data_IF_449054971949
#
_entry.id   IF_449054971949
#
_cell.length_a   1.000
_cell.length_b   1.000
_cell.length_c   1.000
_cell.angle_alpha   90.00
_cell.angle_beta   90.00
_cell.angle_gamma   90.00
#
_symmetry.space_group_name_H-M   'P 1'
#
loop_
_entity.id
_entity.type
_entity.pdbx_description
1 polymer ?
#
# COMPACT_ATOMS: atom_id res chain seq x y z
N UNK A 1 5.26 -29.22 -8.68
CA UNK A 1 4.83 -28.01 -8.44
C UNK A 1 6.08 -27.37 -8.64
N UNK A 2 5.78 -25.87 -8.61
CA UNK A 2 6.65 -24.38 -8.60
C UNK A 2 6.24 -23.80 -7.77
N UNK A 3 7.40 -24.06 -6.93
CA UNK A 3 7.25 -23.52 -5.32
C UNK A 3 7.11 -21.84 -5.27
N UNK A 4 6.41 -21.32 -5.68
CA UNK A 4 6.19 -19.59 -5.57
C UNK A 4 7.20 -19.09 -4.09
N UNK A 5 8.23 -18.67 -4.74
CA UNK A 5 9.87 -18.25 -4.17
C UNK A 5 9.41 -17.08 -3.76
N UNK A 6 9.27 -16.83 -2.20
CA UNK A 6 9.29 -15.23 -1.47
C UNK A 6 10.77 -14.98 -2.09
N UNK A 7 10.90 -13.04 -1.95
CA UNK A 7 11.61 -12.19 -2.37
C UNK A 7 12.85 -11.99 -1.25
N UNK A 8 12.29 -12.30 0.36
CA UNK A 8 13.08 -11.72 1.32
C UNK A 8 14.54 -12.21 1.42
N UNK A 9 14.98 -12.87 0.50
CA UNK A 9 16.51 -12.88 0.16
C UNK A 9 17.37 -11.55 -0.34
N UNK A 10 16.26 -11.62 -1.60
CA UNK A 10 16.77 -10.71 -2.80
C UNK A 10 16.62 -9.40 -2.10
N UNK A 11 15.76 -8.85 -1.41
CA UNK A 11 15.25 -7.74 -0.59
C UNK A 11 16.24 -7.08 0.50
N UNK A 12 17.00 -8.16 1.44
CA UNK A 12 18.01 -8.21 2.34
C UNK A 12 19.21 -8.27 1.70
N UNK A 13 19.24 -8.98 0.53
CA UNK A 13 20.77 -8.64 -0.27
C UNK A 13 20.80 -7.34 -0.74
N UNK A 14 19.98 -6.58 -1.53
CA UNK A 14 20.01 -5.41 -1.90
C UNK A 14 20.13 -4.14 -1.01
N UNK A 15 19.35 -4.30 0.13
CA UNK A 15 20.02 -3.71 1.76
C UNK A 15 21.35 -3.69 2.05
N UNK A 16 22.07 -4.70 1.67
CA UNK A 16 23.95 -5.34 2.16
C UNK A 16 23.19 -5.77 3.82
N UNK A 17 21.93 -6.41 4.01
CA UNK A 17 21.94 -6.78 5.25
C UNK A 17 22.13 -8.30 5.77
N UNK A 18 23.41 -8.76 6.83
CA UNK A 18 23.44 -10.06 7.09
C UNK A 18 21.99 -10.85 7.25
N UNK A 19 21.86 -11.87 7.36
CA UNK A 19 20.83 -12.52 7.86
C UNK A 19 20.12 -12.04 9.73
N UNK A 20 21.29 -12.10 10.31
CA UNK A 20 21.73 -11.70 11.52
C UNK A 20 20.86 -9.78 11.69
N UNK A 21 21.68 -9.09 11.19
CA UNK A 21 21.01 -7.75 11.26
C UNK A 21 19.71 -7.64 10.45
N UNK A 22 19.32 -8.23 10.01
CA UNK A 22 17.88 -8.40 9.80
C UNK A 22 17.09 -8.93 10.69
N UNK A 23 17.35 -9.80 11.51
CA UNK A 23 16.55 -9.83 12.32
C UNK A 23 17.02 -9.24 13.43
N UNK A 24 18.20 -8.43 13.80
CA UNK A 24 17.55 -7.67 15.13
C UNK A 24 17.18 -6.30 14.55
N UNK A 25 17.20 -5.98 13.43
CA UNK A 25 16.28 -4.94 12.73
C UNK A 25 14.87 -5.12 13.40
N UNK A 26 14.30 -6.54 12.62
CA UNK A 26 13.05 -6.64 12.94
C UNK A 26 12.91 -6.53 14.73
N UNK A 27 13.62 -7.33 15.49
CA UNK A 27 13.14 -7.38 17.05
C UNK A 27 13.52 -6.20 17.37
N UNK A 28 14.07 -4.89 17.14
CA UNK A 28 13.82 -3.48 17.39
C UNK A 28 12.70 -2.93 17.53
N UNK A 29 11.29 -3.57 16.48
CA UNK A 29 10.09 -3.09 16.20
C UNK A 29 9.15 -4.01 16.96
N UNK A 30 9.92 -5.00 17.47
CA UNK A 30 8.71 -6.14 18.58
C UNK A 30 8.44 -5.30 19.34
N UNK A 31 6.64 -5.50 20.14
CA UNK A 31 6.35 -4.98 21.56
C UNK A 31 6.90 -6.70 22.02
N UNK A 32 6.88 -6.40 23.64
CA UNK A 32 7.41 -6.83 24.48
C UNK A 32 6.91 -8.37 24.83
N UNK A 33 6.11 -8.53 24.42
CA UNK A 33 5.06 -9.78 24.54
C UNK A 33 5.45 -10.66 23.19
N UNK A 34 6.12 -10.38 22.06
CA UNK A 34 6.45 -10.54 21.40
C UNK A 34 7.90 -11.80 20.80
N UNK A 35 7.23 -12.95 20.58
CA UNK A 35 8.28 -13.97 20.00
C UNK A 35 9.56 -13.03 19.10
N UNK A 36 10.53 -13.34 19.76
CA UNK A 36 11.80 -12.75 19.22
C UNK A 36 12.29 -13.45 17.77
N UNK A 37 12.44 -13.24 16.56
CA UNK A 37 12.99 -13.58 15.52
C UNK A 37 14.17 -13.95 15.46
N UNK A 38 14.98 -15.19 15.39
CA UNK A 38 16.37 -15.53 15.26
C UNK A 38 16.87 -14.99 13.31
N UNK A 39 18.33 -15.05 13.74
CA UNK A 39 19.11 -15.69 12.36
C UNK A 39 18.45 -16.92 11.37
N UNK A 40 17.67 -17.83 12.27
CA UNK A 40 17.49 -19.12 12.13
C UNK A 40 16.09 -18.79 11.72
N UNK A 41 15.54 -18.35 12.10
CA UNK A 41 14.15 -17.81 11.33
C UNK A 41 14.04 -17.18 10.11
N UNK A 42 15.02 -16.13 10.19
CA UNK A 42 15.11 -15.26 8.62
C UNK A 42 15.68 -16.36 7.87
N UNK A 43 16.51 -17.56 7.82
CA UNK A 43 17.13 -18.29 6.86
C UNK A 43 15.97 -19.36 6.61
N UNK A 44 15.33 -19.78 7.37
CA UNK A 44 14.26 -20.79 7.18
C UNK A 44 12.45 -19.89 6.37
N UNK A 45 12.48 -18.41 6.52
CA UNK A 45 12.03 -18.03 5.24
C UNK A 45 11.94 -17.82 4.20
N UNK A 46 13.88 -17.13 3.73
CA UNK A 46 14.01 -17.28 2.71
C UNK A 46 13.95 -18.50 2.05
N UNK A 47 14.19 -19.53 2.48
CA UNK A 47 13.95 -20.68 1.88
C UNK A 47 12.78 -21.35 1.80
N UNK A 48 11.72 -20.99 2.33
CA UNK A 48 10.75 -21.44 2.10
C UNK A 48 10.47 -22.63 3.42
N UNK A 49 11.30 -22.70 3.83
CA UNK A 49 11.23 -24.17 5.19
C UNK A 49 10.36 -23.83 6.29
N UNK A 50 9.96 -22.46 6.30
CA UNK A 50 8.78 -22.19 7.18
C UNK A 50 7.72 -20.79 6.37
N UNK A 51 6.52 -21.01 6.34
CA UNK A 51 5.55 -19.96 6.18
C UNK A 51 5.78 -18.78 6.58
N UNK A 52 5.80 -17.51 6.10
CA UNK A 52 5.93 -16.12 6.91
C UNK A 52 4.52 -15.86 7.54
N UNK A 53 4.30 -16.09 8.19
CA UNK A 53 2.99 -15.89 9.05
C UNK A 53 2.45 -14.22 8.34
N UNK A 54 0.96 -14.01 8.66
CA UNK A 54 0.64 -12.68 8.30
C UNK A 54 1.53 -10.95 8.71
N UNK A 55 1.48 -11.58 10.03
CA UNK A 55 2.01 -10.48 10.98
C UNK A 55 3.63 -10.20 10.84
N UNK A 56 4.23 -11.39 10.89
CA UNK A 56 5.63 -11.05 10.18
C UNK A 56 5.98 -10.67 9.06
N UNK A 57 5.26 -10.96 7.80
CA UNK A 57 4.84 -10.50 6.22
C UNK A 57 4.89 -8.98 6.12
N UNK A 58 3.73 -8.26 7.01
CA UNK A 58 3.41 -7.11 6.81
C UNK A 58 4.77 -6.57 7.33
N UNK A 59 5.22 -6.98 8.33
CA UNK A 59 6.43 -5.99 9.37
C UNK A 59 7.47 -6.01 8.36
N UNK A 60 7.83 -7.26 7.45
CA UNK A 60 8.78 -7.26 6.59
C UNK A 60 8.67 -6.47 5.20
N UNK A 61 7.28 -6.43 4.97
CA UNK A 61 6.76 -5.49 3.57
C UNK A 61 6.96 -4.25 4.00
N UNK A 62 6.87 -3.86 5.27
CA UNK A 62 7.12 -1.98 5.80
C UNK A 62 8.51 -2.25 6.29
N UNK A 63 9.44 -3.06 6.50
CA UNK A 63 10.90 -2.82 6.95
C UNK A 63 11.35 -2.69 5.58
N UNK A 64 11.03 -3.26 4.46
CA UNK A 64 11.80 -3.66 2.83
C UNK A 64 11.27 -2.58 1.82
N UNK A 65 10.22 -1.38 2.34
CA UNK A 65 9.16 -0.89 1.83
C UNK A 65 8.29 -1.56 0.13
N UNK A 66 7.75 -2.30 0.44
CA UNK A 66 6.94 -3.00 -0.43
C UNK A 66 5.73 -3.53 0.23
N UNK A 67 4.99 -4.26 -1.36
CA UNK A 67 3.72 -4.58 -0.63
C UNK A 67 3.96 -6.00 -0.43
N UNK A 68 3.30 -6.19 0.54
CA UNK A 68 3.32 -8.12 0.98
C UNK A 68 3.25 -8.86 0.00
N UNK A 69 1.97 -8.67 -0.96
CA UNK A 69 2.74 -10.20 -2.35
C UNK A 69 3.40 -9.73 -3.12
N UNK A 70 3.81 -8.72 -3.14
CA UNK A 70 5.53 -8.59 -3.88
C UNK A 70 6.32 -9.89 -3.26
N UNK A 71 6.37 -9.31 -1.93
CA UNK A 71 7.76 -9.64 -0.46
C UNK A 71 7.57 -11.03 -0.75
N UNK A 72 5.97 -11.63 -0.78
CA UNK A 72 5.89 -13.26 -0.80
C UNK A 72 6.04 -13.84 -1.99
N UNK A 73 6.08 -13.14 -3.29
CA UNK A 73 6.31 -13.46 -4.34
C UNK A 73 4.98 -13.94 -5.57
N UNK A 74 3.52 -13.27 -4.92
CA UNK A 74 2.81 -13.27 -5.76
C UNK A 74 2.46 -12.12 -6.84
N UNK A 75 3.32 -11.15 -6.80
CA UNK A 75 3.17 -10.17 -7.77
C UNK A 75 4.89 -10.03 -8.41
N UNK A 76 4.86 -9.53 -9.70
CA UNK A 76 6.33 -9.81 -10.13
C UNK A 76 6.85 -8.36 -10.39
N UNK A 77 6.24 -7.01 -9.95
CA UNK A 77 6.92 -5.68 -10.42
C UNK A 77 6.53 -5.30 -8.65
N UNK A 78 6.99 -4.37 -8.08
CA UNK A 78 6.91 -4.10 -6.85
C UNK A 78 6.03 -2.66 -6.54
N UNK A 79 4.97 -2.89 -6.30
CA UNK A 79 3.44 -1.42 -6.43
C UNK A 79 4.33 -0.17 -6.83
N UNK A 80 5.49 0.05 -5.78
CA UNK A 80 6.53 0.93 -5.76
C UNK A 80 6.78 1.28 -7.52
N UNK A 81 7.46 0.30 -8.20
CA UNK A 81 8.13 0.46 -9.54
C UNK A 81 6.77 1.38 -10.12
N UNK A 82 5.62 0.50 -10.06
CA UNK A 82 4.69 1.00 -11.08
C UNK A 82 4.05 2.09 -10.77
N UNK A 83 4.16 2.94 -9.44
CA UNK A 83 3.51 4.39 -9.05
C UNK A 83 5.30 5.04 -9.31
N UNK A 84 6.57 4.77 -9.65
CA UNK A 84 6.98 5.54 -9.97
C UNK A 84 7.76 5.61 -11.49
N UNK A 85 6.79 4.44 -12.11
CA UNK A 85 6.81 4.88 -13.83
C UNK A 85 5.67 5.55 -14.13
N UNK A 86 4.57 5.53 -13.44
CA UNK A 86 3.73 6.68 -13.47
C UNK A 86 4.30 8.02 -13.30
N UNK A 87 4.75 7.88 -12.06
CA UNK A 87 5.28 9.47 -11.68
C UNK A 87 6.28 9.88 -12.73
N UNK A 88 7.00 8.78 -12.83
CA UNK A 88 7.88 9.53 -14.02
C UNK A 88 7.55 10.01 -15.64
N UNK A 89 6.11 10.13 -16.17
CA UNK A 89 5.82 11.19 -16.90
C UNK A 89 5.51 12.16 -16.42
N UNK A 90 5.35 12.44 -15.31
CA UNK A 90 5.06 13.49 -14.33
C UNK A 90 6.36 14.47 -14.21
N UNK A 91 7.69 14.10 -15.06
CA UNK A 91 9.36 14.50 -14.35
C UNK A 91 9.56 15.29 -15.79
N UNK A 92 9.84 16.42 -15.71
CA UNK A 92 10.54 16.79 -16.74
C UNK A 92 12.21 16.52 -16.96
N UNK A 93 12.67 16.58 -18.78
CA UNK A 93 13.78 16.14 -19.04
C UNK A 93 14.64 16.76 -18.08
N UNK A 94 14.44 18.21 -17.45
CA UNK A 94 15.71 18.53 -16.85
C UNK A 94 15.67 17.87 -15.38
N UNK A 95 14.74 17.80 -14.93
CA UNK A 95 14.16 17.17 -13.21
C UNK A 95 14.96 15.64 -13.58
N UNK A 96 14.71 14.81 -14.68
CA UNK A 96 15.42 13.63 -15.02
C UNK A 96 16.58 13.63 -14.87
N UNK A 97 17.47 14.61 -15.68
CA UNK A 97 18.97 14.90 -15.79
C UNK A 97 19.31 15.15 -14.25
N UNK A 98 18.71 15.55 -13.52
CA UNK A 98 18.86 15.92 -11.98
C UNK A 98 19.37 14.81 -10.77
N UNK A 99 17.81 14.10 -11.46
CA UNK A 99 17.78 13.01 -10.39
C UNK A 99 18.79 12.18 -10.74
N UNK A 100 18.89 11.58 -12.10
CA UNK A 100 20.36 10.85 -12.32
C UNK A 100 21.62 11.11 -11.82
N UNK A 101 22.16 12.81 -11.81
CA UNK A 101 22.88 13.05 -11.60
C UNK A 101 23.30 13.02 -10.13
N UNK A 102 22.48 13.14 -8.88
CA UNK A 102 22.31 12.76 -7.53
C UNK A 102 20.91 12.65 -7.15
N UNK A 103 21.11 10.68 -6.92
CA UNK A 103 19.91 10.13 -6.33
C UNK A 103 19.74 10.78 -5.28
N UNK A 104 20.34 11.31 -4.06
CA UNK A 104 19.54 12.22 -2.94
C UNK A 104 18.38 12.97 -3.46
N UNK A 105 18.40 13.19 -3.89
CA UNK A 105 17.16 14.16 -5.21
C UNK A 105 15.99 13.34 -5.04
N UNK A 106 16.05 12.01 -5.70
CA UNK A 106 15.12 11.03 -6.23
C UNK A 106 13.79 11.46 -5.07
N UNK A 107 13.82 11.26 -3.78
CA UNK A 107 12.02 11.93 -2.88
C UNK A 107 11.73 13.25 -3.33
N UNK A 108 12.94 14.11 -3.23
CA UNK A 108 12.30 15.58 -3.59
C UNK A 108 11.55 15.70 -5.32
N UNK A 109 12.28 14.95 -6.06
CA UNK A 109 11.16 15.41 -7.08
C UNK A 109 10.42 14.06 -7.51
N UNK A 110 10.27 13.35 -6.78
CA UNK A 110 9.62 12.23 -6.85
C UNK A 110 7.81 13.22 -6.06
N UNK A 111 8.41 13.82 -4.75
CA UNK A 111 7.17 14.32 -4.48
C UNK A 111 6.66 15.87 -5.52
N UNK A 112 7.38 15.97 -5.94
CA UNK A 112 6.90 17.39 -7.20
C UNK A 112 6.31 16.28 -8.24
N UNK A 113 6.63 15.47 -8.70
CA UNK A 113 6.00 14.61 -9.47
C UNK A 113 4.70 14.12 -9.08
N UNK A 114 4.40 14.03 -7.73
CA UNK A 114 3.52 13.55 -7.46
C UNK A 114 1.94 14.84 -7.04
N UNK A 115 2.77 15.85 -6.90
CA UNK A 115 1.81 17.37 -6.89
C UNK A 115 1.11 17.51 -8.31
N UNK A 116 2.17 17.44 -9.34
CA UNK A 116 1.58 17.73 -10.71
C UNK A 116 0.88 16.42 -10.92
N UNK A 117 0.57 15.17 -10.72
CA UNK A 117 -0.11 14.18 -11.00
C UNK A 117 -0.93 14.31 -10.40
N UNK A 118 -1.66 14.94 -9.04
CA UNK A 118 -2.76 15.78 -8.54
C UNK A 118 -3.23 16.68 -9.01
N UNK A 119 -2.15 17.60 -9.60
CA UNK A 119 -3.02 18.86 -10.35
C UNK A 119 -3.47 18.32 -11.73
N UNK A 120 -2.89 17.05 -12.21
CA UNK A 120 -3.72 16.99 -13.83
C UNK A 120 -4.44 16.37 -13.43
N UNK A 121 -5.03 15.35 -12.71
CA UNK A 121 -5.72 14.06 -12.26
C UNK A 121 -7.08 15.45 -11.63
N UNK A 122 -6.78 16.38 -10.96
CA UNK A 122 -8.05 17.30 -10.58
C UNK A 122 -9.29 17.34 -11.50
N UNK A 123 -9.88 17.05 -11.41
CA UNK A 123 -11.13 17.67 -12.22
C UNK A 123 -11.51 18.97 -11.03
N UNK A 124 -12.63 19.79 -11.25
CA UNK A 124 -12.99 21.25 -10.82
C UNK A 124 -13.41 20.76 -9.44
N UNK A 125 -13.29 20.64 -8.06
CA UNK A 125 -14.10 19.91 -7.16
C UNK A 125 -15.17 21.27 -6.94
N UNK A 126 -16.25 20.72 -6.98
CA UNK A 126 -17.43 21.70 -6.99
C UNK A 126 -18.33 21.14 -5.68
N UNK A 127 -17.65 22.09 -4.55
CA UNK A 127 -18.49 21.62 -3.54
C UNK A 127 -18.41 20.45 -2.28
N UNK A 128 -17.34 19.52 -2.26
CA UNK A 128 -17.68 18.28 -1.04
C UNK A 128 -17.58 19.30 0.06
N UNK A 129 -19.05 19.49 0.46
CA UNK A 129 -19.48 19.44 1.85
C UNK A 129 -20.25 17.59 2.23
N UNK A 130 -19.05 17.22 2.33
CA UNK A 130 -19.47 16.18 3.46
C UNK A 130 -18.37 14.10 2.92
N UNK A 131 -17.87 14.03 4.09
CA UNK A 131 -17.15 12.61 3.75
C UNK A 131 -17.88 11.80 4.07
N UNK A 132 -18.99 11.62 3.68
CA UNK A 132 -20.10 10.63 3.28
C UNK A 132 -19.92 9.94 1.58
N UNK A 133 -20.26 9.15 1.23
CA UNK A 133 -20.29 8.79 0.30
C UNK A 133 -22.01 9.13 -0.80
N UNK A 134 -21.33 10.09 -1.45
CA UNK A 134 -22.83 10.86 -1.91
C UNK A 134 -23.97 9.60 -2.44
N UNK A 135 -24.82 9.54 -2.50
CA UNK A 135 -26.00 8.87 -3.15
C UNK A 135 -25.60 8.50 -4.69
N UNK A 136 -25.04 9.68 -5.00
CA UNK A 136 -24.50 9.17 -7.03
C UNK A 136 -23.36 8.07 -7.00
N UNK A 137 -22.93 8.09 -5.98
CA UNK A 137 -21.69 6.79 -6.22
C UNK A 137 -22.33 5.90 -5.94
N UNK A 138 -22.90 5.62 -5.10
CA UNK A 138 -23.98 4.28 -4.88
C UNK A 138 -24.50 3.51 -6.37
N UNK A 139 -25.40 4.73 -6.41
CA UNK A 139 -26.03 4.54 -7.85
C UNK A 139 -24.96 4.28 -9.06
N UNK A 140 -23.87 4.62 -9.26
CA UNK A 140 -23.05 3.98 -10.14
C UNK A 140 -22.26 3.20 -10.14
N UNK A 141 -21.72 2.87 -8.42
CA UNK A 141 -21.41 1.54 -8.24
C UNK A 141 -22.62 0.60 -8.80
N UNK A 142 -24.20 0.16 -8.37
CA UNK A 142 -25.10 -0.43 -9.43
C UNK A 142 -24.64 -0.40 -10.51
N UNK A 143 -24.39 0.17 -11.26
CA UNK A 143 -24.26 0.01 -12.85
C UNK A 143 -22.97 -0.74 -13.10
N UNK A 144 -22.04 -0.85 -12.04
CA UNK A 144 -21.05 -1.90 -12.53
C UNK A 144 -21.22 -3.80 -12.67
N UNK A 145 -20.86 -4.11 -13.40
CA UNK A 145 -21.32 -5.87 -13.33
C UNK A 145 -20.32 -6.77 -13.77
N UNK A 146 -19.02 -6.41 -14.28
CA UNK A 146 -17.65 -6.55 -14.35
C UNK A 146 -17.39 -6.95 -12.68
N UNK A 147 -17.06 -8.20 -12.27
CA UNK A 147 -16.86 -9.00 -11.24
C UNK A 147 -15.36 -8.65 -11.04
N UNK A 148 -14.64 -8.98 -12.08
CA UNK A 148 -13.30 -8.49 -12.06
C UNK A 148 -12.75 -6.75 -11.66
N UNK A 149 -13.12 -6.10 -12.34
CA UNK A 149 -13.24 -4.69 -12.35
C UNK A 149 -13.82 -4.81 -10.45
N UNK A 150 -14.96 -4.96 -9.82
CA UNK A 150 -14.85 -5.02 -8.67
C UNK A 150 -14.04 -5.37 -7.79
N UNK A 151 -13.55 -6.95 -7.89
CA UNK A 151 -12.59 -7.46 -6.75
C UNK A 151 -11.63 -6.27 -7.05
N UNK A 152 -10.61 -5.81 -8.35
CA UNK A 152 -9.78 -4.70 -8.31
C UNK A 152 -10.33 -3.50 -7.24
N UNK A 153 -11.34 -2.57 -7.82
CA UNK A 153 -11.50 -2.20 -7.01
C UNK A 153 -11.93 -2.11 -5.51
N UNK A 154 -11.88 -3.08 -4.79
CA UNK A 154 -12.53 -3.72 -3.49
C UNK A 154 -10.89 -3.83 -2.98
N UNK A 155 -9.87 -3.93 -3.91
CA UNK A 155 -8.54 -4.35 -3.17
C UNK A 155 -8.06 -3.21 -3.26
N UNK A 156 -8.36 -2.53 -4.11
CA UNK A 156 -7.40 -1.06 -3.86
C UNK A 156 -7.81 -0.03 -3.30
N UNK A 157 -9.29 -0.08 -2.76
CA UNK A 157 -9.58 0.88 -1.64
C UNK A 157 -9.07 0.13 -0.32
N UNK A 158 -9.36 -1.26 -0.39
CA UNK A 158 -8.64 -1.45 0.86
C UNK A 158 -6.96 -1.67 1.22
N UNK A 159 -6.38 -1.46 0.32
CA UNK A 159 -5.05 -1.00 0.22
C UNK A 159 -4.67 0.36 0.41
N UNK A 160 -5.43 1.22 -0.14
CA UNK A 160 -5.60 2.76 0.24
C UNK A 160 -5.81 3.12 1.65
N UNK A 161 -6.97 2.18 2.39
CA UNK A 161 -7.06 2.34 3.58
C UNK A 161 -5.98 1.88 4.48
N UNK A 162 -5.67 0.88 4.36
CA UNK A 162 -4.10 0.36 5.18
C UNK A 162 -2.53 1.41 5.02
N UNK A 163 -2.57 1.50 3.84
CA UNK A 163 -1.77 2.73 3.49
C UNK A 163 -1.71 4.10 4.31
N UNK A 164 -3.17 4.96 4.45
CA UNK A 164 -3.78 5.67 5.49
C UNK A 164 -4.13 5.39 7.05
N UNK A 165 -4.08 4.44 7.18
CA UNK A 165 -4.22 3.68 8.93
C UNK A 165 -2.68 3.98 9.20
N UNK A 166 -1.39 3.26 7.96
CA UNK A 166 -0.22 3.47 8.68
C UNK A 166 0.15 4.89 8.45
N UNK A 167 -0.64 5.86 7.80
CA UNK A 167 -0.11 7.18 7.75
C UNK A 167 -0.28 7.57 9.24
N UNK A 168 -1.49 7.91 9.93
CA UNK A 168 -2.58 8.28 10.44
C UNK A 168 -1.28 7.46 11.84
N UNK A 169 -1.23 6.70 11.87
CA UNK A 169 -0.43 6.14 13.11
C UNK A 169 1.12 6.93 13.05
N UNK A 170 1.36 7.15 11.76
CA UNK A 170 2.99 7.98 12.11
C UNK A 170 2.95 9.36 12.28
N UNK A 171 1.50 9.70 11.91
CA UNK A 171 1.25 11.10 11.92
C UNK A 171 0.85 11.51 13.67
N UNK A 172 -0.04 10.94 14.79
CA UNK A 172 -0.14 10.20 15.91
C UNK A 172 1.26 10.75 16.34
N UNK A 173 1.78 9.59 15.98
CA UNK A 173 3.21 9.44 16.79
C UNK A 173 4.67 10.93 16.67
N UNK A 174 4.30 11.55 15.48
CA UNK A 174 5.32 12.66 15.64
C UNK A 174 5.25 13.73 16.39
N UNK A 175 6.09 14.09 16.06
CA UNK A 175 6.03 15.54 16.70
C UNK A 175 5.43 16.95 16.29
N UNK A 176 4.59 16.73 14.97
CA UNK A 176 4.07 17.89 14.30
C UNK A 176 2.80 17.92 15.44
N UNK A 177 2.72 19.32 15.31
CA UNK A 177 1.84 20.35 16.60
C UNK A 177 0.60 19.98 16.36
N UNK A 178 -0.05 19.36 15.38
CA UNK A 178 -1.42 19.60 14.21
C UNK A 178 -1.79 18.29 14.22
N UNK A 179 -0.94 17.18 14.89
CA UNK A 179 -1.37 15.88 14.16
C UNK A 179 -2.71 15.15 14.81
N UNK A 180 -3.06 15.66 15.29
CA UNK A 180 -4.62 15.48 15.82
C UNK A 180 -5.46 16.07 14.80
N UNK A 181 -5.53 17.23 13.92
CA UNK A 181 -6.28 17.71 13.42
C UNK A 181 -5.65 17.25 12.15
N UNK A 182 -4.77 16.60 11.94
CA UNK A 182 -4.46 15.98 10.33
C UNK A 182 -5.01 14.62 10.61
N UNK A 183 -4.72 13.56 12.05
CA UNK A 183 -4.89 12.79 12.12
C UNK A 183 -7.18 12.22 11.80
N UNK A 184 -7.13 13.32 12.13
CA UNK A 184 -8.66 13.52 11.64
C UNK A 184 -9.15 13.41 10.51
N UNK A 185 -8.75 14.41 9.80
CA UNK A 185 -8.68 14.26 8.08
C UNK A 185 -8.57 12.91 7.44
N UNK A 186 -7.18 12.63 8.14
CA UNK A 186 -7.25 11.28 7.54
C UNK A 186 -7.98 10.28 7.84
N UNK A 187 -8.98 10.23 9.19
CA UNK A 187 -10.13 9.53 9.88
C UNK A 187 -11.45 9.95 8.32
N UNK A 188 -11.70 10.51 8.12
CA UNK A 188 -12.59 11.12 7.33
C UNK A 188 -12.46 10.38 5.73
N UNK A 189 -11.03 10.32 5.48
CA UNK A 189 -10.54 9.89 3.81
C UNK A 189 -11.01 7.91 4.38
N UNK A 190 -9.99 7.62 5.24
CA UNK A 190 -10.81 6.47 5.50
C UNK A 190 -11.81 5.81 5.73
N UNK A 191 -13.14 6.78 6.54
CA UNK A 191 -14.52 6.34 6.62
C UNK A 191 -15.25 6.66 5.41
N UNK A 192 -14.87 7.10 4.36
CA UNK A 192 -15.42 7.57 2.66
C UNK A 192 -14.88 6.07 2.47
N UNK A 193 -13.30 5.45 2.53
CA UNK A 193 -13.16 4.55 1.88
C UNK A 193 -13.88 2.79 2.57
N UNK A 194 -13.76 3.20 3.38
CA UNK A 194 -14.44 2.24 4.36
C UNK A 194 -16.68 1.86 3.88
N UNK A 195 -17.47 2.96 3.32
CA UNK A 195 -18.54 2.83 2.98
C UNK A 195 -18.22 2.62 1.44
N UNK A 196 -16.78 3.00 0.66
CA UNK A 196 -17.10 2.98 -0.95
C UNK A 196 -16.87 1.28 -0.97
N UNK A 197 -15.98 0.47 -0.24
CA UNK A 197 -15.45 -0.70 -0.31
C UNK A 197 -17.01 -1.39 0.16
N UNK A 198 -17.69 -1.18 1.42
CA UNK A 198 -18.85 -1.64 1.62
C UNK A 198 -20.22 -1.67 0.36
N UNK A 199 -20.33 -0.72 -0.25
CA UNK A 199 -21.32 -0.85 -1.27
C UNK A 199 -20.78 -1.20 -2.69
N UNK A 200 -19.20 -1.41 -3.03
CA UNK A 200 -19.04 -2.51 -3.95
C UNK A 200 -18.64 -4.06 -3.60
N UNK A 201 -18.48 -4.05 -2.18
CA UNK A 201 -19.12 -5.62 -2.17
C UNK A 201 -20.83 -5.95 -1.96
N UNK A 202 -21.21 -4.94 -1.52
CA UNK A 202 -22.94 -5.37 -1.82
C UNK A 202 -23.33 -5.50 -2.98
N UNK A 203 -22.59 -4.45 -3.95
CA UNK A 203 -22.67 -4.80 -5.55
C UNK A 203 -22.65 -6.02 -5.50
N UNK A 204 -21.55 -6.94 -5.47
CA UNK A 204 -20.83 -8.04 -6.33
C UNK A 204 -21.33 -8.91 -5.56
N UNK A 205 -21.76 -8.85 -3.91
CA UNK A 205 -22.59 -9.67 -3.36
C UNK A 205 -24.33 -9.89 -4.28
N UNK A 206 -24.73 -9.05 -5.00
CA UNK A 206 -25.98 -8.87 -5.69
C UNK A 206 -25.90 -9.60 -7.51
N UNK A 207 -25.17 -9.50 -7.28
CA UNK A 207 -24.56 -10.23 -8.92
C UNK A 207 -24.49 -11.51 -8.64
N UNK A 208 -23.67 -11.81 -7.65
CA UNK A 208 -23.70 -13.16 -7.28
C UNK A 208 -24.36 -14.12 -7.18
N UNK A 209 -25.56 -13.42 -6.43
CA UNK A 209 -26.60 -14.13 -5.93
C UNK A 209 -27.45 -14.22 -7.04
N UNK A 210 -27.98 -13.16 -7.96
CA UNK A 210 -28.42 -13.19 -9.07
C UNK A 210 -28.28 -14.33 -10.14
N UNK A 211 -26.97 -14.50 -10.39
CA UNK A 211 -26.22 -15.62 -10.97
C UNK A 211 -26.40 -17.10 -10.45
N UNK A 212 -26.83 -17.14 -9.38
CA UNK A 212 -26.72 -18.46 -8.39
C UNK A 212 -28.41 -18.57 -8.33
N UNK A 213 -29.55 -17.53 -8.51
CA UNK A 213 -30.79 -18.30 -8.70
C UNK A 213 -31.64 -17.84 -9.81
N UNK A 214 -31.68 -18.75 -10.59
CA UNK A 214 -32.17 -18.74 -12.36
C UNK A 214 -33.61 -18.27 -12.28
#
# INVERSE_FOLDING_TARGET
>A
MSTIKNRLKALRNAKGLTQNDLALELNSRLNSNEKTISKMTVSNWENNKHAIKQDKAELLAEFFNVSVPYLLGYEEEPLLEDIAQELSSYITKDEWEIIHSDPAQEEYYMSVAWDRMLEATRAPLNNVSDPILSTNVYKDIETETDLETLDSLISDTLLAKRILDSLQNRVLSSDIKNSQEYSQEIEKVISWLNDFSDALGSQKLQLIIKDNNP
#
